data_IF_992737902819
#
_entry.id   IF_992737902819
#
_cell.length_a   1.000
_cell.length_b   1.000
_cell.length_c   1.000
_cell.angle_alpha   90.00
_cell.angle_beta   90.00
_cell.angle_gamma   90.00
#
_symmetry.space_group_name_H-M   'P 1'
#
loop_
_entity.id
_entity.type
_entity.pdbx_description
1 polymer ?
#
# COMPACT_ATOMS: atom_id res chain seq x y z
N UNK A 1 -6.53 11.70 3.85
CA UNK A 1 -7.15 11.14 4.99
C UNK A 1 -4.92 10.29 5.80
N UNK A 2 -4.61 10.90 6.84
CA UNK A 2 -3.23 10.43 7.33
C UNK A 2 -3.16 9.94 8.37
N UNK A 3 -4.48 10.27 9.08
CA UNK A 3 -4.33 10.10 10.30
C UNK A 3 -5.70 9.03 10.95
N UNK A 4 -5.43 8.41 11.99
CA UNK A 4 -7.35 7.80 12.83
C UNK A 4 -8.07 9.54 12.84
N UNK A 5 -7.33 10.66 13.34
CA UNK A 5 -7.94 11.62 13.91
C UNK A 5 -9.11 12.14 12.40
N UNK A 6 -8.23 12.29 11.27
CA UNK A 6 -8.77 12.57 10.09
C UNK A 6 -9.79 11.60 9.92
N UNK A 7 -9.59 10.30 9.91
CA UNK A 7 -11.49 9.40 10.07
C UNK A 7 -12.17 9.73 10.57
N UNK A 8 -11.90 9.93 12.08
CA UNK A 8 -13.05 10.21 12.93
C UNK A 8 -13.75 11.83 12.46
N UNK A 9 -13.06 12.67 12.24
CA UNK A 9 -13.23 14.09 11.65
C UNK A 9 -14.28 13.92 10.24
N UNK A 10 -14.02 12.91 9.53
CA UNK A 10 -14.81 12.39 8.25
C UNK A 10 -16.43 11.46 8.72
N UNK A 11 -16.00 10.70 9.71
CA UNK A 11 -17.52 10.10 10.17
C UNK A 11 -18.04 10.88 10.61
N UNK A 12 -17.62 12.37 11.73
CA UNK A 12 -18.60 13.51 12.60
C UNK A 12 -19.01 13.62 11.05
N UNK A 13 -18.63 14.34 9.71
CA UNK A 13 -19.34 14.65 8.87
C UNK A 13 -20.19 14.09 8.27
N UNK A 14 -20.08 13.12 8.25
CA UNK A 14 -20.80 12.03 7.24
C UNK A 14 -22.10 11.99 8.21
N UNK A 15 -21.91 11.91 9.96
CA UNK A 15 -23.29 11.52 10.55
C UNK A 15 -24.16 12.82 10.97
N UNK A 16 -23.73 13.85 10.42
CA UNK A 16 -24.69 15.22 10.33
C UNK A 16 -25.11 15.80 8.98
N UNK A 17 -24.65 15.18 7.99
CA UNK A 17 -25.29 15.07 6.91
C UNK A 17 -25.91 14.24 6.39
N UNK A 18 -26.60 14.67 5.04
CA UNK A 18 -26.75 13.42 3.87
C UNK A 18 -25.82 12.96 2.90
N UNK A 19 -24.22 13.88 2.36
CA UNK A 19 -23.27 13.54 2.50
C UNK A 19 -22.71 12.32 2.66
N UNK A 20 -21.87 11.23 1.25
CA UNK A 20 -21.11 10.02 2.43
C UNK A 20 -19.82 9.98 1.39
N UNK A 21 -18.59 9.90 2.24
CA UNK A 21 -17.62 9.70 1.69
C UNK A 21 -17.13 8.52 1.28
N UNK A 22 -16.72 8.42 0.10
CA UNK A 22 -16.31 6.89 -0.41
C UNK A 22 -14.91 7.22 -0.84
N UNK A 23 -13.93 6.17 -0.82
CA UNK A 23 -12.59 6.28 -0.90
C UNK A 23 -12.31 5.46 -2.34
N UNK A 24 -10.93 5.55 -2.72
CA UNK A 24 -10.77 5.07 -4.27
C UNK A 24 -9.60 3.97 -3.69
N UNK A 25 -9.97 2.67 -3.51
CA UNK A 25 -9.01 1.45 -3.46
C UNK A 25 -9.33 0.87 -4.68
N UNK A 26 -8.53 1.13 -6.07
CA UNK A 26 -8.59 0.93 -7.18
C UNK A 26 -8.46 -0.38 -7.52
N UNK A 27 -7.20 -0.87 -6.87
CA UNK A 27 -6.25 -2.13 -7.04
C UNK A 27 -7.34 -3.07 -6.41
N UNK A 28 -8.53 -3.38 -5.28
CA UNK A 28 -9.73 -3.61 -5.10
C UNK A 28 -10.06 -4.34 -6.50
N UNK A 29 -10.43 -3.68 -7.85
CA UNK A 29 -10.71 -4.02 -8.59
C UNK A 29 -10.25 -4.36 -9.93
N UNK A 30 -9.19 -4.41 -9.62
CA UNK A 30 -7.81 -5.48 -10.76
C UNK A 30 -7.94 -7.09 -10.41
N UNK A 31 -8.39 -7.62 -11.76
CA UNK A 31 -8.86 -8.88 -12.21
C UNK A 31 -7.81 -9.82 -11.64
N UNK A 32 -6.33 -9.82 -11.74
CA UNK A 32 -5.44 -10.67 -10.97
C UNK A 32 -5.61 -10.56 -9.37
N UNK A 33 -5.69 -9.36 -8.70
CA UNK A 33 -5.96 -9.13 -7.34
C UNK A 33 -7.64 -9.91 -6.92
N UNK A 34 -8.54 -9.85 -7.52
CA UNK A 34 -9.63 -10.50 -7.46
C UNK A 34 -9.12 -12.10 -7.39
N UNK A 35 -8.86 -12.70 -8.42
CA UNK A 35 -8.67 -13.90 -8.81
C UNK A 35 -7.56 -14.73 -7.75
N UNK A 36 -6.72 -13.80 -7.44
CA UNK A 36 -5.21 -14.28 -6.22
C UNK A 36 -6.70 -14.20 -4.90
N UNK A 37 -7.38 -13.26 -4.54
CA UNK A 37 -8.40 -13.19 -3.20
C UNK A 37 -8.72 -14.36 -3.01
N UNK A 38 -9.52 -14.52 -4.20
CA UNK A 38 -10.51 -16.26 -4.08
C UNK A 38 -9.42 -17.58 -4.20
N UNK A 39 -8.69 -17.32 -4.71
CA UNK A 39 -7.73 -18.60 -4.82
C UNK A 39 -6.75 -19.16 -3.18
N UNK A 40 -6.76 -17.88 -2.51
CA UNK A 40 -6.13 -17.72 -0.99
C UNK A 40 -6.80 -17.87 -0.15
N UNK A 41 -8.34 -17.23 -0.30
CA UNK A 41 -9.92 -17.85 0.51
C UNK A 41 -10.19 -19.67 0.33
N UNK A 42 -9.71 -19.70 -1.14
CA UNK A 42 -10.20 -21.09 -1.60
C UNK A 42 -9.40 -22.58 -0.78
N UNK A 43 -8.29 -22.06 -0.55
CA UNK A 43 -7.02 -22.61 0.30
C UNK A 43 -6.92 -22.60 1.78
N UNK A 44 -7.38 -23.74 2.05
CA UNK A 44 -7.05 -23.67 3.93
C UNK A 44 -5.95 -24.23 4.03
N UNK A 45 -4.63 -23.32 4.10
CA UNK A 45 -3.31 -23.51 4.60
C UNK A 45 -3.32 -23.34 5.82
N UNK A 46 -2.97 -24.29 6.63
CA UNK A 46 -2.48 -23.84 7.81
C UNK A 46 -0.25 -22.93 7.98
N UNK A 47 -0.15 -23.21 6.90
CA UNK A 47 1.45 -22.58 7.11
C UNK A 47 1.10 -20.86 6.51
N UNK A 48 1.43 -19.86 6.72
CA UNK A 48 1.76 -18.57 6.60
C UNK A 48 2.12 -18.41 4.90
N UNK A 49 1.72 -17.83 4.20
CA UNK A 49 2.37 -17.68 2.84
C UNK A 49 3.49 -16.41 3.05
N UNK A 50 4.87 -16.15 2.49
CA UNK A 50 5.75 -15.91 2.15
C UNK A 50 5.21 -15.45 1.07
N UNK A 51 5.43 -13.72 1.31
CA UNK A 51 5.07 -12.99 -0.04
C UNK A 51 6.62 -11.71 0.41
N UNK A 52 6.43 -11.25 -1.10
CA UNK A 52 7.93 -10.34 -1.61
C UNK A 52 6.90 -9.64 -2.68
N UNK A 53 6.72 -7.96 -2.44
CA UNK A 53 5.48 -7.18 -2.77
C UNK A 53 7.37 -6.46 -3.30
N UNK A 54 7.30 -5.94 -4.63
CA UNK A 54 8.37 -4.81 -5.14
C UNK A 54 7.50 -3.71 -5.89
N UNK A 55 7.65 -2.42 -5.42
CA UNK A 55 7.30 -1.37 -6.18
C UNK A 55 8.35 -0.70 -6.72
N UNK A 56 8.50 -0.06 -7.91
CA UNK A 56 9.63 1.09 -8.41
C UNK A 56 9.48 1.71 -9.34
N UNK A 57 9.49 2.97 -9.27
CA UNK A 57 9.24 3.86 -10.42
C UNK A 57 9.93 5.23 -9.85
N UNK A 58 10.17 5.52 -11.70
CA UNK A 58 10.87 6.95 -11.79
C UNK A 58 9.72 8.19 -10.90
N UNK A 59 10.69 9.13 -10.66
CA UNK A 59 9.44 10.62 -10.75
C UNK A 59 10.68 11.69 -11.06
N UNK A 60 10.11 12.59 -11.50
CA UNK A 60 10.57 14.49 -11.95
C UNK A 60 10.94 14.86 -10.80
N UNK A 61 11.78 15.86 -10.95
CA UNK A 61 11.97 17.08 -9.85
C UNK A 61 10.78 17.74 -9.13
N UNK A 62 9.70 17.68 -10.54
CA UNK A 62 8.23 18.63 -9.82
C UNK A 62 7.44 17.27 -9.27
N UNK A 63 7.70 15.80 -8.75
CA UNK A 63 6.95 15.52 -7.71
C UNK A 63 7.40 15.67 -6.46
N UNK A 64 8.75 15.93 -6.40
CA UNK A 64 9.65 16.17 -5.10
C UNK A 64 9.33 17.78 -4.67
N UNK A 65 9.52 18.25 -5.62
CA UNK A 65 9.32 19.96 -5.30
C UNK A 65 7.60 20.02 -4.89
N UNK A 66 6.44 19.46 -5.23
CA UNK A 66 5.06 19.45 -5.10
C UNK A 66 5.06 18.73 -3.81
N UNK A 67 3.22 19.19 -3.14
CA UNK A 67 3.03 18.31 -2.07
C UNK A 67 3.13 16.53 -1.96
N UNK A 68 3.07 16.25 -3.00
CA UNK A 68 3.39 15.01 -2.51
C UNK A 68 4.83 14.32 -2.42
N UNK A 69 6.06 14.89 -2.65
CA UNK A 69 7.37 14.95 -1.89
C UNK A 69 7.61 15.67 -0.48
N UNK A 70 6.65 16.23 -0.38
CA UNK A 70 6.50 16.36 1.08
C UNK A 70 5.84 15.82 1.93
N UNK A 71 6.86 15.10 3.46
CA UNK A 71 5.97 14.17 4.30
C UNK A 71 5.29 14.57 5.04
N UNK A 72 4.90 15.77 5.39
CA UNK A 72 3.80 16.71 5.81
C UNK A 72 2.86 16.74 5.52
N UNK A 73 2.42 16.66 4.20
CA UNK A 73 1.29 16.69 3.32
C UNK A 73 0.75 15.78 2.78
N UNK A 74 2.24 15.10 2.23
CA UNK A 74 1.48 13.80 1.75
C UNK A 74 1.11 12.31 2.90
N UNK A 75 1.99 12.23 3.92
CA UNK A 75 2.00 11.19 4.72
C UNK A 75 3.20 10.46 4.41
N UNK A 76 4.44 11.06 3.34
CA UNK A 76 5.41 10.28 3.44
C UNK A 76 5.09 8.69 1.87
N UNK A 77 5.76 8.11 1.56
CA UNK A 77 5.85 6.73 0.88
C UNK A 77 4.98 6.26 0.74
N UNK A 78 4.82 5.54 2.18
CA UNK A 78 3.86 4.74 3.01
C UNK A 78 2.42 5.05 2.24
N UNK A 79 2.21 6.48 2.35
CA UNK A 79 0.32 7.09 2.71
C UNK A 79 0.74 7.42 0.89
N UNK A 80 1.63 7.66 0.37
CA UNK A 80 1.89 7.72 -1.28
C UNK A 80 1.63 6.93 -2.01
N UNK A 81 2.70 5.80 -1.56
CA UNK A 81 2.38 4.48 -2.64
C UNK A 81 2.17 3.24 -1.87
N UNK A 82 2.52 3.13 -1.13
CA UNK A 82 2.29 1.87 -0.06
C UNK A 82 0.67 2.03 0.15
N UNK A 83 0.25 2.47 0.65
CA UNK A 83 -1.44 2.42 1.34
C UNK A 83 -2.00 1.62 0.21
N UNK A 84 -2.14 1.55 -1.39
CA UNK A 84 -3.20 0.91 -2.07
C UNK A 84 -2.19 -0.42 -1.92
N UNK A 85 -1.22 -1.11 -1.99
CA UNK A 85 -0.58 -2.45 -1.52
C UNK A 85 -0.99 -2.85 -0.14
N UNK A 86 -0.44 -1.88 0.82
CA UNK A 86 -1.63 -2.45 2.21
C UNK A 86 -2.40 -2.65 2.18
N UNK A 87 -3.30 -2.33 1.63
CA UNK A 87 -4.78 -2.33 1.54
C UNK A 87 -5.30 -3.67 0.76
N UNK A 88 -4.76 -3.82 -0.27
CA UNK A 88 -4.99 -5.55 -0.53
C UNK A 88 -4.53 -6.33 -0.02
N UNK A 89 -3.22 -6.33 0.42
CA UNK A 89 -2.43 -7.40 1.35
C UNK A 89 -3.70 -7.58 3.18
N UNK A 90 -4.18 -6.55 3.37
CA UNK A 90 -5.00 -6.60 4.42
C UNK A 90 -6.17 -7.52 3.46
N UNK A 91 -6.53 -7.01 2.66
CA UNK A 91 -7.92 -7.24 1.97
C UNK A 91 -8.02 -8.89 1.82
N UNK A 92 -6.63 -9.38 1.76
CA UNK A 92 -6.38 -10.54 1.32
C UNK A 92 -5.83 -12.01 2.02
N UNK A 93 -5.09 -11.41 2.74
CA UNK A 93 -4.09 -12.35 4.08
C UNK A 93 -4.08 -11.61 5.23
N UNK A 94 -5.72 -11.03 5.71
CA UNK A 94 -5.96 -10.32 6.99
C UNK A 94 -5.28 -9.67 7.57
N UNK A 95 -5.47 -9.09 8.91
CA UNK A 95 -5.31 -8.37 9.79
C UNK A 95 -3.69 -8.61 9.65
N UNK A 96 -3.41 -7.06 10.40
CA UNK A 96 -1.12 -7.05 10.46
C UNK A 96 -1.72 -7.52 12.38
N UNK A 97 -0.43 -8.39 12.19
CA UNK A 97 -0.25 -8.76 13.88
C UNK A 97 0.77 -8.18 14.26
N UNK A 98 1.87 -7.92 13.21
CA UNK A 98 3.27 -7.42 13.98
C UNK A 98 3.81 -6.73 12.38
N UNK A 99 5.04 -5.91 12.62
CA UNK A 99 5.92 -5.08 11.82
C UNK A 99 6.97 -5.00 11.83
N UNK A 100 8.04 -4.91 11.48
CA UNK A 100 9.60 -4.40 11.33
C UNK A 100 9.78 -3.45 10.03
N UNK A 101 9.99 -2.14 10.38
CA UNK A 101 10.55 -1.54 10.08
C UNK A 101 12.39 -0.79 9.52
N UNK A 102 12.35 -2.04 8.48
CA UNK A 102 14.23 -2.17 7.94
C UNK A 102 14.23 -0.75 7.30
N UNK A 103 13.49 -0.29 6.31
CA UNK A 103 13.80 0.88 6.11
C UNK A 103 12.93 2.35 5.97
N UNK A 104 13.12 3.31 5.69
CA UNK A 104 11.43 4.52 5.63
C UNK A 104 12.60 5.69 5.52
N UNK A 105 12.45 6.26 4.24
CA UNK A 105 12.79 7.28 3.64
C UNK A 105 12.08 8.09 2.97
N UNK A 106 12.12 9.70 2.49
CA UNK A 106 11.57 10.03 1.74
C UNK A 106 11.15 9.13 0.14
N UNK A 107 12.15 8.64 -0.34
CA UNK A 107 12.02 7.77 -1.32
C UNK A 107 12.03 6.17 -1.36
N UNK A 108 12.06 5.75 -0.23
CA UNK A 108 12.19 4.32 0.08
C UNK A 108 11.89 3.73 1.21
N UNK A 109 10.95 2.53 1.09
CA UNK A 109 10.45 1.93 2.30
C UNK A 109 11.04 0.78 2.08
N UNK A 110 10.97 -0.05 3.19
CA UNK A 110 11.65 -1.35 3.16
C UNK A 110 11.08 -2.10 4.53
N UNK A 111 9.47 -2.52 4.56
CA UNK A 111 8.67 -2.89 5.95
C UNK A 111 8.41 -4.45 5.71
N UNK A 112 9.14 -5.20 6.73
CA UNK A 112 8.42 -6.90 6.70
C UNK A 112 7.06 -6.38 7.70
N UNK A 113 5.95 -6.71 7.21
CA UNK A 113 4.44 -7.25 8.02
C UNK A 113 3.99 -8.68 7.96
N UNK A 114 3.83 -8.85 9.41
CA UNK A 114 2.86 -9.87 9.23
C UNK A 114 1.55 -9.78 9.60
N UNK A 115 0.70 -10.27 8.66
CA UNK A 115 -0.74 -10.84 8.53
C UNK A 115 -1.18 -11.92 9.05
N UNK A 116 -2.21 -12.41 8.91
CA UNK A 116 -2.81 -13.23 9.93
C UNK A 116 -2.21 -14.53 8.91
N UNK A 117 -2.42 -14.68 7.41
CA UNK A 117 -2.49 -15.62 6.72
C UNK A 117 -1.38 -15.29 6.03
N UNK A 118 -0.06 -14.41 6.12
CA UNK A 118 1.01 -14.71 5.34
C UNK A 118 2.18 -13.80 6.20
N UNK A 119 3.53 -14.05 5.89
CA UNK A 119 4.40 -12.50 5.80
C UNK A 119 5.17 -12.35 4.70
N UNK A 120 4.89 -10.36 4.74
CA UNK A 120 4.79 -10.05 3.74
C UNK A 120 6.12 -8.85 3.59
N UNK A 121 6.84 -8.82 2.90
CA UNK A 121 7.94 -7.93 2.61
C UNK A 121 7.90 -7.11 1.37
N UNK A 122 7.62 -5.30 1.90
CA UNK A 122 7.06 -4.32 1.14
C UNK A 122 8.74 -3.75 0.99
N UNK A 123 8.69 -3.98 -0.56
CA UNK A 123 9.83 -2.70 -0.68
C UNK A 123 9.16 -1.80 -1.94
N UNK A 124 9.09 -0.55 -1.57
CA UNK A 124 8.93 0.14 -2.36
C UNK A 124 10.45 1.42 -2.81
N UNK A 125 10.72 2.01 -3.84
CA UNK A 125 11.70 2.61 -4.39
C UNK A 125 11.45 3.56 -4.96
N UNK A 126 11.43 4.79 -5.23
CA UNK A 126 10.68 6.61 -5.85
C UNK A 126 12.39 6.68 -6.22
N UNK A 127 12.69 6.52 -7.58
CA UNK A 127 13.86 6.73 -8.24
C UNK A 127 13.79 8.25 -8.89
N UNK A 128 14.68 9.26 -8.85
CA UNK A 128 14.92 10.30 -9.52
C UNK A 128 15.01 10.33 -10.90
N UNK A 129 14.30 10.84 -11.88
CA UNK A 129 14.67 10.70 -13.19
C UNK A 129 15.72 11.43 -13.16
N UNK A 130 16.20 12.45 -13.16
CA UNK A 130 17.57 13.51 -13.12
C UNK A 130 18.70 12.26 -12.63
N UNK A 131 18.63 11.72 -12.08
CA UNK A 131 19.85 10.86 -11.60
C UNK A 131 19.36 9.55 -12.17
N UNK A 132 18.88 9.02 -12.69
CA UNK A 132 18.99 7.92 -13.65
C UNK A 132 19.49 8.53 -15.07
N UNK A 133 18.94 9.63 -15.27
CA UNK A 133 19.65 10.24 -16.80
C UNK A 133 21.06 10.75 -16.43
N UNK A 134 21.60 10.89 -15.30
CA UNK A 134 22.96 11.17 -15.42
C UNK A 134 24.04 10.37 -15.28
N UNK A 135 23.24 8.84 -14.71
CA UNK A 135 23.78 7.67 -15.06
C UNK A 135 23.48 6.89 -16.45
N UNK A 136 23.12 7.41 -17.61
CA UNK A 136 22.56 6.94 -18.42
C UNK A 136 21.83 5.67 -18.82
N UNK A 137 20.58 5.78 -17.55
CA UNK A 137 19.21 4.89 -17.11
C UNK A 137 18.53 5.02 -17.53
N UNK A 138 17.66 4.57 -18.09
CA UNK A 138 15.87 4.47 -18.27
C UNK A 138 15.40 4.84 -17.24
N UNK A 139 13.86 5.36 -17.71
CA UNK A 139 12.83 5.68 -16.93
C UNK A 139 12.82 3.92 -16.47
N UNK A 140 12.28 3.85 -14.89
CA UNK A 140 11.70 2.35 -14.07
C UNK A 140 10.33 2.68 -13.43
N UNK A 141 9.63 1.53 -14.24
CA UNK A 141 7.82 1.34 -13.48
C UNK A 141 8.05 -0.17 -13.47
N UNK A 142 8.81 -0.34 -11.91
CA UNK A 142 8.67 -2.29 -12.04
C UNK A 142 7.43 -2.38 -11.01
N UNK A 143 6.94 -3.28 -11.29
CA UNK A 143 6.17 -3.71 -10.35
C UNK A 143 6.28 -5.80 -9.95
N UNK A 144 6.38 -6.13 -9.16
CA UNK A 144 6.80 -7.90 -8.87
C UNK A 144 5.85 -8.02 -7.43
N UNK A 145 4.91 -9.01 -7.56
CA UNK A 145 4.54 -9.98 -6.43
C UNK A 145 4.91 -11.14 -6.55
N UNK A 146 5.29 -12.09 -5.81
CA UNK A 146 5.83 -12.86 -5.30
C UNK A 146 5.60 -13.83 -4.25
N UNK A 147 4.52 -14.88 -4.43
CA UNK A 147 3.91 -15.90 -3.38
C UNK A 147 4.63 -17.06 -3.37
N UNK A 148 4.82 -17.54 -2.45
CA UNK A 148 5.90 -18.48 -2.08
C UNK A 148 6.72 -19.10 -2.96
N UNK A 149 7.70 -18.29 -3.35
CA UNK A 149 8.38 -18.06 -4.32
C UNK A 149 7.81 -18.01 -6.21
N UNK A 150 6.53 -18.17 -6.27
CA UNK A 150 6.06 -18.25 -7.60
C UNK A 150 5.93 -16.53 -7.85
N UNK A 151 5.99 -16.28 -8.96
CA UNK A 151 5.97 -14.69 -9.38
C UNK A 151 4.40 -14.68 -9.88
N UNK A 152 3.44 -13.53 -9.33
CA UNK A 152 2.25 -13.99 -9.13
C UNK A 152 2.13 -12.19 -10.37
N UNK A 153 2.01 -12.65 -12.13
CA UNK A 153 1.68 -11.68 -12.69
C UNK A 153 0.93 -9.83 -12.55
N UNK A 154 1.52 -9.13 -12.38
CA UNK A 154 0.64 -7.93 -11.55
C UNK A 154 1.29 -6.44 -12.16
N UNK A 155 1.88 -6.45 -13.82
CA UNK A 155 2.12 -5.68 -14.39
C UNK A 155 1.20 -5.19 -15.22
N UNK A 156 0.28 -5.72 -15.85
CA UNK A 156 -1.14 -5.22 -17.04
C UNK A 156 -2.32 -4.78 -15.88
N UNK A 157 -3.29 -4.65 -16.72
CA UNK A 157 -5.06 -4.48 -16.34
C UNK A 157 -5.12 -3.51 -15.13
N UNK A 158 -4.21 -2.12 -15.23
CA UNK A 158 -4.52 -1.29 -14.06
C UNK A 158 -5.15 0.08 -14.99
N UNK A 159 -5.71 -0.02 -16.59
CA UNK A 159 -6.59 1.03 -16.82
C UNK A 159 -7.80 0.62 -16.94
N UNK A 160 -8.98 1.84 -16.67
CA UNK A 160 -9.86 1.83 -16.54
C UNK A 160 -10.23 1.48 -14.63
N UNK A 161 -9.23 0.94 -13.88
CA UNK A 161 -9.68 0.91 -12.37
C UNK A 161 -10.34 1.94 -11.36
N UNK A 162 -10.12 3.78 -11.79
CA UNK A 162 -10.69 4.32 -11.47
C UNK A 162 -12.05 4.88 -11.81
N UNK A 163 -12.37 4.21 -13.12
CA UNK A 163 -13.15 4.22 -13.94
C UNK A 163 -14.64 3.35 -13.22
N UNK A 164 -14.01 2.30 -13.09
CA UNK A 164 -15.01 0.72 -12.02
C UNK A 164 -15.01 1.33 -10.40
N UNK A 165 -14.16 1.98 -9.89
CA UNK A 165 -14.27 2.73 -8.72
C UNK A 165 -15.15 3.42 -8.92
N UNK A 166 -15.34 4.45 -9.28
CA UNK A 166 -16.59 5.25 -9.75
C UNK A 166 -18.20 4.58 -10.36
N UNK A 167 -17.77 3.82 -10.89
CA UNK A 167 -19.31 2.83 -11.22
C UNK A 167 -20.12 2.46 -10.01
N UNK A 168 -18.65 1.83 -9.28
CA UNK A 168 -19.35 1.17 -8.12
C UNK A 168 -19.48 2.54 -7.14
N UNK A 169 -18.96 3.69 -6.99
CA UNK A 169 -19.58 4.71 -5.93
C UNK A 169 -21.11 5.01 -6.83
N UNK A 170 -21.29 5.58 -8.16
CA UNK A 170 -22.75 5.67 -8.55
C UNK A 170 -23.87 4.68 -8.32
N UNK A 171 -23.62 2.89 -8.51
CA UNK A 171 -24.01 1.79 -8.07
C UNK A 171 -24.39 2.00 -6.65
N UNK A 172 -23.74 2.91 -5.37
CA UNK A 172 -24.09 2.70 -4.02
C UNK A 172 -22.69 1.63 -3.06
N UNK A 173 -21.93 0.41 -3.87
CA UNK A 173 -21.32 -0.10 -3.60
C UNK A 173 -19.73 0.22 -3.67
N UNK A 174 -19.64 1.87 -3.36
CA UNK A 174 -18.13 2.27 -3.16
C UNK A 174 -17.34 2.17 -1.73
N UNK A 175 -16.48 1.96 -2.11
CA UNK A 175 -15.73 1.94 -0.48
C UNK A 175 -15.80 2.70 0.10
N UNK A 176 -16.36 2.61 1.57
CA UNK A 176 -16.49 3.91 2.55
C UNK A 176 -15.24 4.07 3.26
N UNK A 177 -15.34 4.79 4.16
CA UNK A 177 -14.27 5.52 5.02
C UNK A 177 -13.80 4.48 5.69
N UNK A 178 -14.56 3.23 6.49
CA UNK A 178 -14.17 2.02 7.26
C UNK A 178 -13.68 1.47 6.49
N UNK A 179 -13.75 0.83 5.42
CA UNK A 179 -12.89 0.46 4.35
C UNK A 179 -11.71 0.62 4.20
N UNK A 180 -11.21 2.41 3.96
CA UNK A 180 -9.93 2.63 4.52
C UNK A 180 -9.32 2.57 5.75
N UNK A 181 -9.81 2.31 6.86
CA UNK A 181 -9.32 2.52 8.14
C UNK A 181 -8.49 1.64 8.54
N UNK A 182 -8.62 0.69 8.22
CA UNK A 182 -7.66 -0.16 8.23
C UNK A 182 -6.03 -0.09 7.69
N UNK A 183 -6.28 0.15 6.74
CA UNK A 183 -4.77 0.48 6.57
C UNK A 183 -4.35 1.88 6.65
N UNK A 184 -5.14 3.28 6.73
CA UNK A 184 -4.51 3.72 6.98
C UNK A 184 -4.26 3.90 8.48
N UNK A 185 -4.72 3.19 9.53
CA UNK A 185 -4.71 2.86 10.88
C UNK A 185 -3.11 2.24 11.17
N UNK A 186 -3.02 1.70 9.90
CA UNK A 186 -1.66 0.57 10.15
C UNK A 186 -0.59 1.57 9.46
N UNK A 187 -0.73 2.37 8.54
CA UNK A 187 0.36 3.01 8.28
C UNK A 187 0.74 4.33 9.37
N UNK A 188 -0.54 4.79 10.00
CA UNK A 188 0.07 5.50 10.75
C UNK A 188 0.64 4.85 12.06
N UNK A 189 0.57 3.79 12.40
CA UNK A 189 1.18 2.97 13.19
C UNK A 189 3.00 2.65 12.94
N UNK A 190 2.77 2.39 11.69
CA UNK A 190 4.10 2.10 11.54
C UNK A 190 4.89 3.06 11.37
N UNK A 191 4.62 4.54 10.71
CA UNK A 191 5.17 5.64 11.18
C UNK A 191 5.64 6.08 12.58
N UNK A 192 4.12 6.16 13.19
CA UNK A 192 4.43 6.36 14.98
C UNK A 192 5.68 5.55 15.44
N UNK A 193 5.21 4.21 15.48
CA UNK A 193 6.68 3.50 15.81
C UNK A 193 8.10 4.10 15.05
N UNK A 194 8.05 4.48 14.00
CA UNK A 194 8.77 4.38 13.51
C UNK A 194 9.93 5.92 13.57
N UNK A 195 9.47 6.56 13.93
CA UNK A 195 8.91 8.26 14.53
C UNK A 195 9.57 7.90 15.78
N UNK A 196 9.19 7.43 17.14
CA UNK A 196 9.74 6.72 18.16
C UNK A 196 11.22 6.48 18.41
N UNK A 197 11.83 5.87 16.95
CA UNK A 197 13.01 5.27 17.46
C UNK A 197 12.91 3.90 17.73
N UNK A 198 11.95 3.10 17.76
CA UNK A 198 11.59 1.35 17.55
C UNK A 198 13.16 1.17 17.18
N UNK A 199 14.44 0.76 17.87
CA UNK A 199 15.24 0.22 16.99
C UNK A 199 15.01 -1.07 16.47
N UNK A 200 15.40 -0.91 15.46
CA UNK A 200 15.82 -2.09 14.30
C UNK A 200 16.39 -3.29 15.07
N UNK A 201 15.55 -4.19 15.42
CA UNK A 201 16.43 -6.06 15.13
C UNK A 201 16.52 -6.34 14.13
N UNK A 202 17.49 -6.94 13.49
CA UNK A 202 17.32 -7.31 12.18
C UNK A 202 16.72 -8.61 12.09
N UNK A 203 15.54 -9.24 11.78
CA UNK A 203 15.10 -10.21 11.18
C UNK A 203 15.36 -10.73 10.08
N UNK A 204 16.46 -11.05 9.87
CA UNK A 204 17.56 -11.79 8.98
C UNK A 204 18.69 -12.51 9.66
N UNK A 205 17.90 -13.70 9.96
CA UNK A 205 18.63 -14.74 10.03
C UNK A 205 17.56 -16.07 9.17
N UNK A 206 17.47 -16.45 7.91
CA UNK A 206 17.32 -17.51 7.12
C UNK A 206 16.03 -16.90 6.58
N UNK A 207 16.69 -16.16 5.31
CA UNK A 207 16.17 -16.66 4.18
C UNK A 207 17.46 -16.51 2.45
#
# INVERSE_FOLDING_TARGET
>A
ALSVSDLDRIRKSESVSAAKVFTIMQLRFHESIIQLKQNITSQKSEEKHEVILIYATTRGSEFFSSWRGSENKSGGILFEFGIHYLDILIDIFGQVSNFNVNKLSLNQANVLIEHENAKVLIMINVLSKEKLKEMGQEEVLYRSFTINGDEFEFTGGFQDLHTKSYESILEGKGFTVEDASKSIKQISKIMDEFEKGSTYKPILNNL
#
